data_IF_330397656613
#
_entry.id   IF_330397656613
#
_cell.length_a   1.000
_cell.length_b   1.000
_cell.length_c   1.000
_cell.angle_alpha   90.00
_cell.angle_beta   90.00
_cell.angle_gamma   90.00
#
_symmetry.space_group_name_H-M   'P 1'
#
loop_
_entity.id
_entity.type
_entity.pdbx_description
1 polymer ?
#
# COMPACT_ATOMS: atom_id res chain seq x y z
N UNK A 1 -55.57 -7.57 46.75
CA UNK A 1 -53.87 -7.20 47.29
C UNK A 1 -53.04 -8.19 45.73
N UNK A 2 -52.83 -7.23 44.65
CA UNK A 2 -52.57 -7.26 43.37
C UNK A 2 -51.16 -6.93 43.50
N UNK A 3 -50.36 -8.43 43.01
CA UNK A 3 -48.72 -8.19 43.13
C UNK A 3 -48.66 -8.19 41.76
N UNK A 4 -47.75 -7.20 41.17
CA UNK A 4 -47.20 -6.47 39.91
C UNK A 4 -45.65 -7.56 39.90
N UNK A 5 -45.81 -8.09 38.97
CA UNK A 5 -44.82 -8.46 38.44
C UNK A 5 -43.31 -7.66 37.87
N UNK A 6 -42.53 -7.08 38.04
CA UNK A 6 -42.21 -6.56 37.39
C UNK A 6 -40.67 -7.05 36.58
N UNK A 7 -41.49 -7.28 35.23
CA UNK A 7 -40.10 -8.40 34.53
C UNK A 7 -39.07 -7.36 34.05
N UNK A 8 -37.81 -8.14 34.47
CA UNK A 8 -36.55 -6.84 33.77
C UNK A 8 -36.24 -7.87 32.53
N UNK A 9 -35.98 -7.00 31.48
CA UNK A 9 -35.68 -7.39 30.20
C UNK A 9 -34.54 -6.95 30.20
N UNK A 10 -33.20 -7.89 30.55
CA UNK A 10 -32.04 -8.01 30.31
C UNK A 10 -31.90 -8.18 28.53
N UNK A 11 -31.56 -7.08 28.16
CA UNK A 11 -30.94 -6.40 26.67
C UNK A 11 -29.35 -6.89 26.98
N UNK A 12 -29.50 -8.10 26.09
CA UNK A 12 -27.86 -8.63 25.19
C UNK A 12 -27.61 -7.83 24.37
N UNK A 13 -26.71 -6.98 24.52
CA UNK A 13 -26.04 -6.45 23.29
C UNK A 13 -24.84 -7.48 22.56
N UNK A 14 -25.63 -7.52 21.86
CA UNK A 14 -24.44 -9.14 20.92
C UNK A 14 -23.37 -7.71 20.26
N UNK A 15 -22.22 -7.51 21.00
CA UNK A 15 -21.44 -6.87 20.09
C UNK A 15 -21.01 -7.86 18.75
N UNK A 16 -21.52 -7.69 17.65
CA UNK A 16 -20.69 -8.27 16.45
C UNK A 16 -19.51 -7.81 16.11
N UNK A 17 -18.74 -9.19 16.17
CA UNK A 17 -17.35 -9.08 15.84
C UNK A 17 -17.29 -8.79 14.50
N UNK A 18 -17.17 -8.28 13.61
CA UNK A 18 -17.27 -8.62 12.20
C UNK A 18 -15.83 -7.51 11.68
N UNK A 19 -14.69 -7.84 12.26
CA UNK A 19 -13.80 -7.54 11.36
C UNK A 19 -12.65 -8.29 10.94
N UNK A 20 -12.93 -9.90 11.23
CA UNK A 20 -12.29 -10.77 10.58
C UNK A 20 -11.70 -10.76 9.07
N UNK A 21 -13.52 -11.00 8.77
CA UNK A 21 -13.73 -11.89 6.87
C UNK A 21 -13.13 -10.42 6.32
N UNK A 22 -13.19 -9.42 6.30
CA UNK A 22 -12.75 -8.14 5.45
C UNK A 22 -11.14 -7.91 5.73
N UNK A 23 -10.62 -8.08 6.70
CA UNK A 23 -9.15 -7.90 7.06
C UNK A 23 -8.74 -9.42 6.14
N UNK A 24 -8.58 -10.70 6.60
CA UNK A 24 -8.09 -11.51 5.61
C UNK A 24 -8.28 -11.45 3.96
N UNK A 25 -9.59 -10.89 3.81
CA UNK A 25 -10.14 -10.31 2.32
C UNK A 25 -9.06 -9.21 2.00
N UNK A 26 -8.83 -8.16 2.45
CA UNK A 26 -7.87 -7.42 2.24
C UNK A 26 -6.62 -7.93 2.23
N UNK A 27 -5.74 -8.96 3.09
CA UNK A 27 -4.68 -9.50 2.92
C UNK A 27 -4.41 -11.09 1.59
N UNK A 28 -5.60 -11.32 1.46
CA UNK A 28 -4.91 -12.09 0.37
C UNK A 28 -5.45 -11.36 -0.76
N UNK A 29 -5.92 -10.32 -1.45
CA UNK A 29 -5.77 -9.21 -2.40
C UNK A 29 -4.68 -9.05 -2.59
N UNK A 30 -3.99 -8.14 -1.10
CA UNK A 30 -2.51 -8.17 -1.34
C UNK A 30 -1.86 -9.05 -1.98
N UNK A 31 -1.65 -10.13 -1.19
CA UNK A 31 -0.74 -11.52 -1.48
C UNK A 31 -0.88 -11.62 -2.84
N UNK A 32 -2.36 -11.54 -3.70
CA UNK A 32 -1.83 -11.71 -5.05
C UNK A 32 -1.67 -10.03 -6.10
N UNK A 33 -1.87 -9.16 -5.59
CA UNK A 33 -1.20 -7.89 -5.88
C UNK A 33 0.08 -8.44 -6.21
N UNK A 34 1.06 -8.63 -4.89
CA UNK A 34 2.50 -8.62 -4.66
C UNK A 34 2.76 -10.29 -6.00
N UNK A 35 2.48 -10.99 -5.70
CA UNK A 35 2.37 -12.39 -6.53
C UNK A 35 2.49 -11.61 -7.81
N UNK A 36 1.89 -10.95 -8.38
CA UNK A 36 1.13 -10.13 -9.42
C UNK A 36 2.62 -9.60 -10.38
N UNK A 37 2.60 -8.71 -9.18
CA UNK A 37 4.42 -7.56 -8.90
C UNK A 37 5.12 -8.50 -9.29
N UNK A 38 5.65 -9.42 -8.91
CA UNK A 38 6.34 -10.40 -8.69
C UNK A 38 6.91 -10.79 -9.76
N UNK A 39 6.16 -11.61 -10.68
CA UNK A 39 6.11 -12.17 -12.38
C UNK A 39 6.42 -10.98 -13.14
N UNK A 40 5.58 -10.21 -12.99
CA UNK A 40 5.78 -8.75 -13.90
C UNK A 40 7.66 -8.40 -13.72
N UNK A 41 8.24 -8.37 -12.63
CA UNK A 41 9.44 -8.04 -12.69
C UNK A 41 10.33 -9.04 -13.13
N UNK A 42 10.01 -10.56 -12.61
CA UNK A 42 10.59 -11.77 -13.29
C UNK A 42 11.03 -11.83 -14.71
N UNK A 43 9.71 -11.05 -15.51
CA UNK A 43 9.58 -11.26 -16.83
C UNK A 43 9.98 -10.04 -17.62
N UNK A 44 10.49 -8.75 -16.71
CA UNK A 44 10.76 -7.97 -17.17
C UNK A 44 12.18 -7.67 -17.19
N UNK A 45 13.15 -8.40 -15.85
CA UNK A 45 14.63 -8.59 -15.59
C UNK A 45 14.95 -9.50 -16.48
N UNK A 46 14.28 -10.27 -16.84
CA UNK A 46 15.15 -11.75 -17.68
C UNK A 46 16.56 -11.71 -16.93
N UNK A 47 16.69 -12.30 -15.75
CA UNK A 47 17.92 -12.41 -15.25
C UNK A 47 18.31 -13.95 -15.29
N UNK A 48 19.70 -14.50 -15.63
CA UNK A 48 20.04 -15.46 -15.51
C UNK A 48 20.22 -15.94 -14.12
N UNK A 49 20.30 -17.67 -13.84
CA UNK A 49 20.46 -18.18 -12.50
C UNK A 49 21.29 -17.19 -11.50
N UNK A 50 22.53 -16.88 -12.08
CA UNK A 50 23.44 -16.12 -11.09
C UNK A 50 23.40 -14.70 -10.43
N UNK A 51 22.62 -14.34 -11.76
CA UNK A 51 22.13 -12.98 -11.18
C UNK A 51 20.52 -12.74 -10.51
N UNK A 52 19.76 -14.11 -10.85
CA UNK A 52 18.41 -14.05 -9.81
C UNK A 52 18.96 -14.28 -8.47
N UNK A 53 20.00 -15.39 -7.90
CA UNK A 53 20.49 -15.44 -6.77
C UNK A 53 20.94 -14.16 -6.07
N UNK A 54 21.46 -13.20 -6.64
CA UNK A 54 21.99 -12.24 -6.06
C UNK A 54 20.67 -11.08 -6.13
N UNK A 55 19.69 -10.86 -7.49
CA UNK A 55 18.79 -10.13 -6.96
C UNK A 55 17.60 -10.23 -6.19
N UNK A 56 16.99 -11.09 -5.85
CA UNK A 56 16.10 -11.84 -5.42
C UNK A 56 16.03 -11.39 -4.17
N UNK A 57 16.95 -11.76 -3.53
CA UNK A 57 17.18 -11.03 -1.36
C UNK A 57 17.06 -9.91 -1.00
N UNK A 58 17.55 -8.89 -2.14
CA UNK A 58 17.54 -7.61 -2.22
C UNK A 58 16.18 -6.92 -2.64
N UNK A 59 15.62 -7.51 -3.41
CA UNK A 59 14.21 -7.26 -3.69
C UNK A 59 13.28 -7.39 -2.82
N UNK A 60 12.97 -8.52 -2.17
CA UNK A 60 12.14 -9.13 -0.84
C UNK A 60 12.83 -8.24 0.04
N UNK A 61 13.77 -7.73 0.46
CA UNK A 61 13.93 -6.36 1.25
C UNK A 61 13.46 -5.18 1.14
N UNK A 62 13.49 -5.02 -0.20
CA UNK A 62 12.78 -3.41 -0.82
C UNK A 62 11.37 -4.08 -0.64
N UNK A 63 10.40 -4.81 -1.00
CA UNK A 63 9.23 -5.26 -0.48
C UNK A 63 8.76 -4.87 0.60
N UNK A 64 9.34 -5.41 1.00
CA UNK A 64 9.30 -5.48 2.36
C UNK A 64 9.75 -4.17 3.53
N UNK A 65 10.08 -3.48 2.98
CA UNK A 65 10.02 -1.37 3.57
C UNK A 65 9.05 -1.19 2.56
N UNK A 66 8.86 -1.04 1.46
CA UNK A 66 7.86 -0.76 0.53
C UNK A 66 6.37 -1.13 1.00
N UNK A 67 5.81 -1.82 1.60
CA UNK A 67 4.81 -1.91 2.56
C UNK A 67 4.22 -1.32 3.30
N UNK A 68 5.24 -0.87 4.12
CA UNK A 68 5.21 0.51 4.83
C UNK A 68 4.74 1.53 4.33
N UNK A 69 5.36 1.83 3.49
CA UNK A 69 4.49 3.11 2.32
C UNK A 69 3.55 3.11 1.78
N UNK A 70 3.35 1.99 1.53
CA UNK A 70 1.98 1.39 0.61
C UNK A 70 0.88 1.56 1.47
N UNK A 71 0.92 1.06 3.10
CA UNK A 71 0.05 1.18 3.88
C UNK A 71 -0.39 2.30 4.89
N UNK A 72 0.94 3.01 4.85
CA UNK A 72 0.51 4.51 4.51
C UNK A 72 -0.17 5.28 3.83
N UNK A 73 -0.02 5.20 2.59
CA UNK A 73 -0.76 5.23 1.16
C UNK A 73 -2.27 5.21 1.30
N UNK A 74 -2.24 3.82 1.65
CA UNK A 74 -4.06 3.50 2.18
C UNK A 74 -4.76 4.39 3.28
N UNK A 75 -3.80 4.72 3.96
CA UNK A 75 -4.34 5.09 5.30
C UNK A 75 -4.46 6.81 4.79
N UNK A 76 -3.81 7.47 4.02
CA UNK A 76 -3.78 8.57 3.35
C UNK A 76 -5.28 8.71 2.10
N UNK A 77 -5.55 7.79 1.29
CA UNK A 77 -6.84 7.61 0.66
C UNK A 77 -7.23 7.10 1.42
N UNK A 78 -7.83 6.22 2.61
CA UNK A 78 -9.01 6.24 3.60
C UNK A 78 -9.57 7.51 3.64
N UNK A 79 -8.64 8.19 4.63
CA UNK A 79 -8.75 9.44 5.47
C UNK A 79 -9.13 10.52 4.59
N UNK A 80 -8.78 10.65 2.94
CA UNK A 80 -9.00 11.32 1.83
C UNK A 80 -10.35 11.21 1.74
N UNK A 81 -11.03 9.86 1.38
CA UNK A 81 -12.61 9.43 0.67
C UNK A 81 -13.73 10.18 2.26
N UNK A 82 -13.07 9.91 3.58
CA UNK A 82 -14.01 9.59 4.98
C UNK A 82 -13.92 11.06 4.67
N UNK A 83 -13.26 12.25 4.60
CA UNK A 83 -13.30 14.12 4.78
C UNK A 83 -13.36 14.20 3.09
N UNK A 84 -13.89 13.53 1.82
CA UNK A 84 -14.01 14.58 0.64
C UNK A 84 -14.86 15.57 1.11
N UNK A 85 -15.98 15.25 1.28
CA UNK A 85 -17.21 15.87 0.99
C UNK A 85 -17.14 17.17 2.15
N UNK A 86 -16.50 17.09 3.23
CA UNK A 86 -16.25 18.41 4.32
C UNK A 86 -14.57 18.91 4.40
N UNK A 87 -13.88 18.54 3.72
CA UNK A 87 -12.75 18.97 3.25
C UNK A 87 -12.24 19.87 3.76
N UNK A 88 -11.99 19.87 5.44
CA UNK A 88 -11.02 21.60 5.93
C UNK A 88 -9.55 21.68 5.33
N UNK A 89 -9.45 22.82 5.86
CA UNK A 89 -8.02 23.46 5.04
C UNK A 89 -6.73 22.73 6.04
N UNK A 90 -7.28 22.45 6.84
CA UNK A 90 -6.18 21.44 8.29
C UNK A 90 -6.37 20.01 7.58
N UNK A 91 -7.06 19.56 7.19
CA UNK A 91 -7.29 18.27 6.51
C UNK A 91 -6.19 18.24 4.97
N UNK A 92 -7.16 19.14 4.30
CA UNK A 92 -5.73 19.41 3.07
C UNK A 92 -4.71 19.11 2.84
N UNK A 93 -4.15 20.33 4.04
CA UNK A 93 -3.26 20.54 4.49
C UNK A 93 -1.82 19.04 5.32
N UNK A 94 -2.44 18.43 5.80
CA UNK A 94 -1.70 17.63 6.45
C UNK A 94 -2.28 16.11 5.24
N UNK A 95 -3.01 15.82 4.21
CA UNK A 95 -2.81 14.62 3.40
C UNK A 95 -1.59 15.24 2.16
N UNK A 96 -1.59 16.87 1.92
CA UNK A 96 -0.81 16.82 1.23
C UNK A 96 0.83 16.93 1.70
N UNK A 97 1.17 17.14 3.22
CA UNK A 97 2.37 16.64 3.49
C UNK A 97 2.66 15.27 3.72
N UNK A 98 1.23 14.55 4.06
CA UNK A 98 2.07 12.68 3.67
C UNK A 98 1.81 12.34 2.43
N UNK A 99 1.16 12.76 1.62
CA UNK A 99 1.49 12.77 0.42
C UNK A 99 2.68 13.10 -0.12
N UNK A 100 3.18 14.18 -0.19
CA UNK A 100 4.71 14.15 -0.29
C UNK A 100 5.52 13.75 0.23
N UNK A 101 5.55 13.02 1.81
CA UNK A 101 6.61 12.51 2.10
C UNK A 101 6.49 10.62 2.13
N UNK A 102 5.25 10.21 1.49
CA UNK A 102 5.30 8.99 0.96
C UNK A 102 6.03 9.18 -0.14
N UNK A 103 5.97 9.75 -1.16
CA UNK A 103 6.35 10.10 -2.63
C UNK A 103 8.00 10.09 -2.38
N UNK A 104 8.51 11.30 -1.57
CA UNK A 104 9.88 11.07 -1.17
C UNK A 104 10.77 9.65 -0.31
N UNK A 105 9.95 9.06 0.20
CA UNK A 105 9.66 7.83 0.82
C UNK A 105 10.06 6.46 -0.35
N UNK A 106 9.52 6.60 -1.16
CA UNK A 106 9.52 5.81 -2.05
C UNK A 106 10.37 6.18 -2.79
N UNK A 107 11.20 6.88 -3.53
CA UNK A 107 12.01 7.68 -4.10
C UNK A 107 13.45 7.24 -3.65
N UNK A 108 13.55 7.72 -1.90
CA UNK A 108 14.50 7.28 -0.86
C UNK A 108 14.57 5.63 -0.90
N UNK A 109 13.54 5.08 -0.89
CA UNK A 109 13.48 3.96 -0.83
C UNK A 109 14.53 2.75 -2.47
N UNK A 110 13.75 3.59 -3.18
CA UNK A 110 14.19 2.97 -4.65
C UNK A 110 15.67 3.51 -5.05
N UNK A 111 16.00 4.18 -4.76
CA UNK A 111 17.24 4.98 -4.69
C UNK A 111 18.11 4.22 -3.58
N UNK A 112 18.18 3.24 -2.42
CA UNK A 112 18.97 2.78 -1.66
C UNK A 112 18.84 1.59 -1.63
N UNK A 113 17.63 1.05 -2.34
CA UNK A 113 18.15 -0.29 -3.33
C UNK A 113 18.76 -0.93 -4.31
N UNK A 114 18.36 -0.09 -5.57
CA UNK A 114 19.16 0.41 -6.52
C UNK A 114 20.63 0.38 -6.61
N UNK A 115 20.90 1.21 -5.54
CA UNK A 115 22.15 1.41 -5.48
C UNK A 115 22.81 -0.21 -4.41
N UNK A 116 22.45 -1.13 -4.11
CA UNK A 116 22.99 -2.35 -3.53
C UNK A 116 22.87 -3.29 -4.37
N UNK A 117 21.53 -3.67 -5.88
CA UNK A 117 21.53 -4.27 -6.91
C UNK A 117 22.66 -3.36 -8.00
N UNK A 118 23.13 -2.54 -7.81
CA UNK A 118 24.30 -2.24 -8.51
C UNK A 118 25.62 -2.61 -8.13
N UNK A 119 25.63 -2.52 -7.02
CA UNK A 119 26.95 -3.09 -6.18
C UNK A 119 27.30 -4.48 -6.42
N UNK A 120 25.67 -5.71 -5.78
CA UNK A 120 25.57 -7.31 -6.19
C UNK A 120 25.79 -7.44 -7.40
N UNK A 121 25.10 -6.85 -8.52
CA UNK A 121 25.20 -7.46 -10.20
C UNK A 121 26.20 -6.03 -10.70
N UNK A 122 25.19 -5.34 -11.88
CA UNK A 122 26.00 -3.81 -12.37
C UNK A 122 25.13 -2.95 -12.61
N UNK A 123 25.32 -1.45 -13.54
CA UNK A 123 24.30 -0.62 -13.41
C UNK A 123 23.24 -1.01 -14.28
N UNK A 124 23.59 -1.34 -15.39
CA UNK A 124 22.79 -2.18 -16.17
C UNK A 124 21.34 -2.64 -15.68
N UNK A 125 21.91 -3.69 -15.00
CA UNK A 125 20.25 -4.45 -14.23
C UNK A 125 20.11 -3.97 -13.38
N UNK A 126 20.88 -2.95 -12.62
CA UNK A 126 19.90 -1.88 -11.53
C UNK A 126 19.12 -0.78 -12.11
N UNK A 127 19.77 0.24 -13.30
CA UNK A 127 18.69 1.30 -14.34
C UNK A 127 17.57 0.27 -14.51
N UNK A 128 17.60 -0.98 -15.21
CA UNK A 128 16.61 -1.97 -15.94
C UNK A 128 15.37 -1.88 -14.36
N UNK A 129 15.79 -2.36 -13.64
CA UNK A 129 15.24 -2.21 -12.33
C UNK A 129 14.52 -1.28 -11.93
N UNK A 130 14.82 -0.13 -11.58
CA UNK A 130 14.43 1.18 -11.32
C UNK A 130 13.44 1.83 -12.56
N UNK A 131 13.80 1.46 -14.01
CA UNK A 131 12.30 1.46 -14.91
C UNK A 131 11.56 0.67 -14.82
N UNK A 132 11.33 -0.48 -14.48
CA UNK A 132 10.21 -1.20 -14.06
C UNK A 132 9.25 -0.70 -12.87
N UNK A 133 10.12 -0.84 -11.73
CA UNK A 133 9.67 -0.15 -10.46
C UNK A 133 8.48 1.20 -10.84
N UNK A 134 9.50 1.93 -11.77
CA UNK A 134 9.11 3.43 -11.86
C UNK A 134 7.34 3.43 -13.18
N UNK A 135 7.72 2.37 -13.80
CA UNK A 135 6.82 1.90 -14.90
C UNK A 135 5.40 1.37 -13.88
N UNK A 136 5.38 0.46 -13.25
CA UNK A 136 4.85 -0.26 -12.52
C UNK A 136 3.66 1.18 -11.11
N UNK A 137 4.86 1.71 -10.92
CA UNK A 137 4.13 3.17 -9.85
C UNK A 137 3.42 3.67 -10.72
N UNK A 138 3.66 4.34 -11.64
CA UNK A 138 3.02 5.35 -12.81
C UNK A 138 1.84 4.81 -13.51
N UNK A 139 1.77 3.29 -13.48
CA UNK A 139 0.33 2.46 -13.31
C UNK A 139 -0.46 3.02 -12.08
N UNK A 140 -0.09 2.11 -11.13
CA UNK A 140 -0.88 2.55 -9.95
C UNK A 140 -1.13 4.11 -9.83
N UNK A 141 -0.52 4.83 -9.68
CA UNK A 141 -0.67 6.45 -9.43
C UNK A 141 -1.46 6.34 -11.19
N UNK A 142 -1.99 6.48 -11.93
CA UNK A 142 -2.88 6.64 -12.96
C UNK A 142 -4.16 5.77 -12.68
N UNK A 143 -4.07 4.72 -12.09
CA UNK A 143 -5.40 3.92 -11.91
C UNK A 143 -5.92 4.81 -10.74
N UNK A 144 -5.41 5.14 -9.52
CA UNK A 144 -5.64 6.18 -8.77
C UNK A 144 -6.42 7.16 -9.28
N UNK A 145 -4.95 8.40 -9.65
CA UNK A 145 -5.96 9.57 -10.46
C UNK A 145 -7.48 9.12 -11.16
N UNK A 146 -7.53 8.21 -11.48
CA UNK A 146 -8.83 7.54 -12.46
C UNK A 146 -10.33 8.11 -11.17
N UNK A 147 -9.64 7.13 -10.13
CA UNK A 147 -10.59 6.68 -9.03
C UNK A 147 -11.09 7.36 -8.40
N UNK A 148 -9.79 8.68 -7.65
CA UNK A 148 -9.77 9.69 -6.99
C UNK A 148 -10.45 11.20 -7.55
N UNK A 149 -11.46 11.71 -6.80
CA UNK A 149 -12.37 12.99 -7.26
C UNK A 149 -11.35 14.07 -6.62
N UNK A 150 -10.99 15.16 -7.39
CA UNK A 150 -10.17 16.28 -7.03
C UNK A 150 -11.42 17.18 -5.95
N UNK A 151 -10.68 17.71 -4.81
CA UNK A 151 -11.15 18.35 -3.69
C UNK A 151 -11.99 19.12 -4.66
N UNK A 152 -12.83 19.04 -3.80
CA UNK A 152 -14.33 20.37 -4.59
C UNK A 152 -13.70 21.95 -3.87
N UNK A 153 -14.39 23.16 -4.58
CA UNK A 153 -14.02 24.19 -5.01
C UNK A 153 -14.79 25.07 -3.60
#
# INVERSE_FOLDING_TARGET
MKRSLLAVVAVVVWSASAPSFAQDLTELLRADLRANKTALVTQAMALDEAQSEAFWPIYREYEAELIKLNDESLAAIKDYAANYATMTDEAAKDLLKRGFAIREGRTKLLKKYTGRVQKALNPKIAARWAQVEHALQAGIDLQMAKELPLIGK
#
